data_IF_267140993630
#
_entry.id   IF_267140993630
#
_cell.length_a   1.000
_cell.length_b   1.000
_cell.length_c   1.000
_cell.angle_alpha   90.00
_cell.angle_beta   90.00
_cell.angle_gamma   90.00
#
_symmetry.space_group_name_H-M   'P 1'
#
loop_
_entity.id
_entity.type
_entity.pdbx_description
1 polymer ?
#
# COMPACT_ATOMS: atom_id res chain seq x y z
N UNK A 1 22.73 -20.11 -3.65
CA UNK A 1 22.33 -19.75 -2.53
C UNK A 1 23.19 -18.31 -2.67
N UNK A 2 23.16 -17.15 -2.25
CA UNK A 2 22.98 -15.44 -2.03
C UNK A 2 24.70 -15.83 -1.14
N UNK A 3 25.97 -15.05 -1.55
CA UNK A 3 26.78 -14.76 -0.71
C UNK A 3 26.43 -14.32 0.74
N UNK A 4 27.34 -13.92 1.45
CA UNK A 4 27.13 -13.33 2.85
C UNK A 4 26.84 -12.04 2.75
N UNK A 5 27.54 -10.80 1.86
CA UNK A 5 27.32 -10.06 1.61
C UNK A 5 25.97 -9.77 1.10
N UNK A 6 25.64 -10.42 -0.31
CA UNK A 6 23.92 -10.23 -0.79
C UNK A 6 23.33 -10.26 -0.25
N UNK A 7 23.46 -11.37 1.27
CA UNK A 7 22.54 -11.92 1.81
C UNK A 7 22.19 -10.25 3.26
N UNK A 8 23.15 -9.63 3.23
CA UNK A 8 23.01 -8.90 3.89
C UNK A 8 22.67 -7.73 3.48
N UNK A 9 22.98 -7.25 2.33
CA UNK A 9 22.71 -6.11 1.45
C UNK A 9 20.60 -6.26 1.51
N UNK A 10 20.34 -7.79 0.72
CA UNK A 10 18.79 -8.18 0.83
C UNK A 10 18.19 -7.95 2.08
N UNK A 11 18.87 -8.29 3.27
CA UNK A 11 17.88 -8.00 4.62
C UNK A 11 17.88 -6.62 4.65
N UNK A 12 18.90 -5.34 4.75
CA UNK A 12 18.90 -4.19 4.72
C UNK A 12 17.59 -3.56 3.19
N UNK A 13 17.54 -3.84 2.39
CA UNK A 13 16.82 -3.39 1.25
C UNK A 13 15.77 -4.35 1.92
N UNK A 14 15.35 -4.88 2.76
CA UNK A 14 13.78 -5.41 2.66
C UNK A 14 13.37 -5.02 3.64
N UNK A 15 13.88 -4.55 4.40
CA UNK A 15 13.44 -3.88 5.82
C UNK A 15 13.01 -2.17 5.40
N UNK A 16 13.85 -1.93 4.58
CA UNK A 16 13.58 -0.12 4.00
C UNK A 16 12.26 -0.72 3.14
N UNK A 17 12.04 -1.17 2.36
CA UNK A 17 10.78 -1.73 1.75
C UNK A 17 9.83 -2.24 2.59
N UNK A 18 10.14 -2.62 3.50
CA UNK A 18 9.03 -3.47 4.55
C UNK A 18 8.45 -1.91 5.06
N UNK A 19 9.37 -0.86 5.46
CA UNK A 19 9.19 0.46 6.16
C UNK A 19 8.95 1.57 4.97
N UNK A 20 8.17 1.18 3.75
CA UNK A 20 8.20 2.30 2.91
C UNK A 20 6.67 2.06 2.08
N UNK A 21 5.90 2.80 2.37
CA UNK A 21 4.73 2.64 1.82
C UNK A 21 4.39 2.48 0.21
N UNK A 22 4.04 1.01 -0.26
CA UNK A 22 4.00 0.60 -1.71
C UNK A 22 3.42 1.64 -2.48
N UNK A 23 2.55 2.37 -1.87
CA UNK A 23 1.95 3.59 -2.54
C UNK A 23 2.59 4.79 -3.47
N UNK A 24 3.03 5.09 -2.09
CA UNK A 24 3.80 6.91 -2.17
C UNK A 24 5.25 6.52 -2.14
N UNK A 25 5.64 5.73 -1.16
CA UNK A 25 6.92 5.54 -0.99
C UNK A 25 7.51 6.34 0.27
N UNK A 26 6.27 6.75 1.16
CA UNK A 26 6.63 7.23 2.22
C UNK A 26 7.33 6.25 3.31
N UNK A 27 8.33 6.92 4.16
CA UNK A 27 8.20 6.02 5.15
C UNK A 27 7.45 5.20 6.51
N UNK A 28 7.08 4.67 6.59
CA UNK A 28 6.19 4.14 7.57
C UNK A 28 6.59 4.09 8.55
N UNK A 29 6.04 3.78 10.20
CA UNK A 29 6.11 3.67 11.31
C UNK A 29 6.54 2.03 11.12
N UNK A 30 7.37 1.14 12.19
CA UNK A 30 7.63 0.07 12.21
C UNK A 30 6.18 -0.86 12.33
N UNK A 31 5.21 -0.42 12.94
CA UNK A 31 3.76 -0.49 13.12
C UNK A 31 2.83 -0.60 12.09
N UNK A 32 3.25 0.39 11.23
CA UNK A 32 2.62 0.21 9.78
C UNK A 32 3.15 -0.48 8.71
N UNK A 33 2.04 -1.11 8.16
CA UNK A 33 2.52 -2.38 6.69
C UNK A 33 2.21 -1.94 5.72
N UNK A 34 2.57 -2.13 4.99
CA UNK A 34 2.58 -2.14 3.14
C UNK A 34 2.05 -0.88 2.36
N UNK A 35 1.18 0.06 2.72
CA UNK A 35 0.54 1.52 2.89
C UNK A 35 -0.08 2.45 3.63
N UNK A 36 0.18 3.06 3.81
CA UNK A 36 0.36 4.55 5.18
C UNK A 36 -1.01 5.11 4.94
N UNK A 37 -1.46 5.44 5.93
CA UNK A 37 -3.15 5.76 6.47
C UNK A 37 -3.67 6.45 5.01
N UNK A 38 -2.76 7.23 4.80
CA UNK A 38 -3.58 8.41 3.86
C UNK A 38 -3.59 7.69 2.23
N UNK A 39 -2.74 6.92 2.31
CA UNK A 39 -3.32 6.01 0.50
C UNK A 39 -4.68 5.31 0.86
N UNK A 40 -4.49 4.39 1.91
CA UNK A 40 -5.46 3.18 2.44
C UNK A 40 -7.00 3.76 2.31
N UNK A 41 -6.77 5.45 3.08
CA UNK A 41 -7.90 6.05 2.99
C UNK A 41 -8.62 6.26 1.74
N UNK A 42 -7.52 6.99 0.62
CA UNK A 42 -7.80 7.27 -0.91
C UNK A 42 -8.18 6.27 -1.54
N UNK A 43 -7.98 4.91 -1.51
CA UNK A 43 -8.26 3.53 -1.89
C UNK A 43 -9.97 2.79 -1.47
N UNK A 44 -9.95 3.41 -0.24
CA UNK A 44 -11.24 2.86 0.66
C UNK A 44 -12.69 3.78 0.25
N UNK A 45 -12.20 5.43 0.01
CA UNK A 45 -12.96 6.11 -0.69
C UNK A 45 -13.37 6.17 -2.00
N UNK A 46 -12.39 5.60 -3.02
CA UNK A 46 -12.49 5.39 -4.42
C UNK A 46 -13.67 4.10 -4.40
N UNK A 47 -13.45 2.73 -3.61
CA UNK A 47 -14.55 2.38 -3.40
C UNK A 47 -16.10 2.34 -3.43
N UNK A 48 -16.16 3.39 -1.97
CA UNK A 48 -17.21 4.05 -2.09
C UNK A 48 -17.99 4.35 -3.07
N UNK A 49 -17.11 5.37 -3.50
CA UNK A 49 -17.46 6.23 -4.96
C UNK A 49 -17.91 5.32 -6.04
N UNK A 50 -17.41 4.06 -6.01
CA UNK A 50 -17.81 3.31 -7.16
C UNK A 50 -19.09 2.36 -6.70
N UNK A 51 -19.23 2.38 -5.73
CA UNK A 51 -20.73 1.58 -5.09
C UNK A 51 -21.64 2.57 -5.29
N UNK A 52 -21.61 3.81 -4.73
CA UNK A 52 -22.49 4.76 -4.76
C UNK A 52 -22.91 5.19 -6.86
N UNK A 53 -22.24 5.44 -7.35
CA UNK A 53 -21.77 5.30 -8.84
C UNK A 53 -22.67 3.95 -9.52
N UNK A 54 -22.39 3.03 -9.17
CA UNK A 54 -23.56 1.72 -9.94
C UNK A 54 -24.91 1.77 -9.06
N UNK A 55 -25.11 2.09 -7.92
CA UNK A 55 -26.68 2.14 -7.51
C UNK A 55 -27.30 3.27 -8.36
N UNK A 56 -26.67 4.19 -8.02
CA UNK A 56 -27.45 5.26 -9.20
C UNK A 56 -27.76 5.03 -10.81
N UNK A 57 -26.58 4.26 -11.32
CA UNK A 57 -27.36 3.59 -12.23
C UNK A 57 -27.77 2.42 -12.41
N UNK A 58 -28.21 2.11 -11.30
CA UNK A 58 -29.18 0.58 -11.41
C UNK A 58 -30.68 1.04 -11.17
N UNK A 59 -30.84 2.68 -10.16
CA UNK A 59 -31.94 3.05 -10.30
C UNK A 59 -32.53 3.87 -11.38
N UNK A 60 -31.47 4.41 -12.17
CA UNK A 60 -31.71 4.54 -13.93
C UNK A 60 -32.28 3.70 -14.83
N UNK A 61 -32.03 2.99 -14.45
CA UNK A 61 -32.18 1.70 -15.79
C UNK A 61 -33.78 1.01 -15.06
#
# INVERSE_FOLDING_TARGET
MLSLSQSLQYQKESVERALTCANCGQKLHVLEVHVCERCIYECLNMVEHNEKYKQHRRIKK
#
